data_IF_438206437852
#
_entry.id   IF_438206437852
#
_cell.length_a   1.000
_cell.length_b   1.000
_cell.length_c   1.000
_cell.angle_alpha   90.00
_cell.angle_beta   90.00
_cell.angle_gamma   90.00
#
_symmetry.space_group_name_H-M   'P 1'
#
loop_
_entity.id
_entity.type
_entity.pdbx_description
1 polymer ?
#
# COMPACT_ATOMS: atom_id res chain seq x y z
N UNK A 1 5.64 6.78 -6.75
CA UNK A 1 5.53 6.26 -5.00
C UNK A 1 6.35 6.35 -4.45
N UNK A 2 7.11 7.21 -4.72
CA UNK A 2 8.00 7.91 -3.94
C UNK A 2 7.97 8.89 -2.66
N UNK A 3 6.65 9.75 -3.19
CA UNK A 3 5.85 10.82 -2.36
C UNK A 3 5.07 10.43 -1.64
N UNK A 4 4.42 9.30 -1.36
CA UNK A 4 3.60 8.62 -0.79
C UNK A 4 4.39 7.62 0.81
N UNK A 5 5.35 7.33 0.02
CA UNK A 5 6.44 7.11 1.03
C UNK A 5 6.91 8.08 2.52
N UNK A 6 7.45 8.91 1.61
CA UNK A 6 7.86 10.16 1.90
C UNK A 6 6.59 10.83 3.04
N UNK A 7 5.18 10.62 2.67
CA UNK A 7 3.99 10.90 3.34
C UNK A 7 4.01 10.37 4.54
N UNK A 8 4.04 8.93 4.42
CA UNK A 8 4.06 7.83 5.16
C UNK A 8 5.05 8.24 6.35
N UNK A 9 6.17 8.20 6.33
CA UNK A 9 7.14 8.22 6.83
C UNK A 9 7.37 9.39 8.07
N UNK A 10 6.89 11.22 7.29
CA UNK A 10 6.35 12.15 7.78
C UNK A 10 5.31 11.67 8.91
N UNK A 11 3.94 10.71 8.58
CA UNK A 11 3.21 10.11 9.75
C UNK A 11 3.57 9.99 10.77
N UNK A 12 5.01 9.13 10.50
CA UNK A 12 5.34 8.11 11.45
C UNK A 12 5.33 6.84 11.20
N UNK A 13 4.66 6.36 10.13
CA UNK A 13 4.38 5.12 9.42
C UNK A 13 5.37 4.29 8.53
N UNK A 14 5.82 3.55 8.93
CA UNK A 14 6.85 2.54 8.38
C UNK A 14 6.42 1.47 7.65
N UNK A 15 7.75 1.35 6.43
CA UNK A 15 7.23 0.79 4.96
C UNK A 15 8.01 -0.22 4.68
N UNK A 16 8.22 -1.73 4.50
CA UNK A 16 8.77 -2.49 4.33
C UNK A 16 8.96 -3.03 2.91
N UNK A 17 8.15 -2.96 1.89
CA UNK A 17 8.32 -3.04 0.46
C UNK A 17 7.03 -1.89 -0.30
N UNK A 18 7.44 -1.37 -1.40
CA UNK A 18 6.87 -0.57 -2.26
C UNK A 18 7.06 -0.98 -3.42
N UNK A 19 6.11 -1.15 -4.03
CA UNK A 19 5.88 -1.12 -5.42
C UNK A 19 4.81 -0.80 -6.32
N UNK A 20 5.23 0.02 -7.25
CA UNK A 20 4.96 1.04 -8.01
C UNK A 20 3.09 0.71 -8.65
N UNK A 21 3.59 -0.40 -9.67
CA UNK A 21 2.54 -0.76 -10.17
C UNK A 21 2.39 -2.50 -10.13
N UNK A 22 1.51 -3.77 -9.34
CA UNK A 22 1.52 -4.73 -8.81
C UNK A 22 1.43 -5.39 -10.09
N UNK A 23 0.73 -4.82 -11.43
CA UNK A 23 0.77 -5.61 -12.59
C UNK A 23 2.35 -5.43 -13.23
N UNK A 24 2.77 -4.46 -13.59
CA UNK A 24 4.31 -4.15 -13.79
C UNK A 24 4.97 -5.40 -13.66
N UNK A 25 4.97 -5.34 -12.11
CA UNK A 25 5.80 -6.07 -11.06
C UNK A 25 5.30 -7.94 -11.73
N UNK A 26 4.14 -8.21 -11.81
CA UNK A 26 4.33 -9.53 -12.76
C UNK A 26 4.74 -9.94 -14.09
N UNK A 27 4.41 -8.86 -14.61
CA UNK A 27 4.73 -8.64 -16.16
C UNK A 27 6.13 -8.44 -16.96
N UNK A 28 6.63 -8.21 -15.99
CA UNK A 28 8.12 -8.02 -15.90
C UNK A 28 9.06 -9.37 -15.10
N UNK A 29 8.79 -10.12 -14.48
CA UNK A 29 8.69 -11.43 -14.22
C UNK A 29 9.39 -11.83 -12.68
N UNK A 30 8.59 -10.27 -11.79
CA UNK A 30 9.02 -10.38 -10.42
C UNK A 30 8.69 -10.99 -9.83
N UNK A 31 7.98 -12.73 -9.89
CA UNK A 31 7.92 -13.82 -9.12
C UNK A 31 7.82 -15.24 -9.86
N UNK A 32 8.73 -16.34 -9.24
CA UNK A 32 8.90 -17.16 -9.61
C UNK A 32 7.91 -17.81 -10.27
N UNK A 33 7.15 -17.61 -10.99
CA UNK A 33 5.34 -17.94 -11.45
C UNK A 33 5.96 -18.67 -12.97
N UNK A 34 4.97 -20.00 -13.08
CA UNK A 34 4.84 -20.13 -14.62
C UNK A 34 4.58 -19.12 -15.33
N UNK A 35 4.97 -18.91 -16.74
CA UNK A 35 4.19 -17.89 -17.43
C UNK A 35 2.77 -17.89 -17.48
N UNK A 36 1.92 -18.61 -17.17
CA UNK A 36 0.31 -18.56 -17.48
C UNK A 36 -0.20 -17.84 -15.99
N UNK A 37 0.71 -18.20 -15.27
CA UNK A 37 0.41 -17.55 -13.68
C UNK A 37 0.68 -15.96 -13.82
N UNK A 38 1.72 -15.59 -14.44
CA UNK A 38 2.22 -14.29 -14.36
C UNK A 38 1.26 -13.69 -15.26
N UNK A 39 0.95 -14.09 -16.62
CA UNK A 39 0.09 -13.24 -17.21
C UNK A 39 -1.06 -12.93 -16.57
N UNK A 40 -1.75 -14.33 -15.74
CA UNK A 40 -3.12 -13.84 -15.12
C UNK A 40 -2.56 -12.50 -13.84
N UNK A 41 -1.74 -13.01 -13.27
CA UNK A 41 -1.77 -11.93 -12.13
C UNK A 41 -1.11 -10.71 -12.93
N UNK A 42 -0.91 -10.14 -13.57
CA UNK A 42 -0.23 -9.45 -13.94
C UNK A 42 -1.67 -8.69 -14.71
N UNK A 43 -2.36 -9.03 -15.19
CA UNK A 43 -3.55 -8.59 -16.25
C UNK A 43 -4.69 -8.41 -14.96
N UNK A 44 -4.91 -9.55 -13.53
CA UNK A 44 -5.57 -9.25 -12.27
C UNK A 44 -5.39 -7.83 -11.46
N UNK A 45 -4.11 -7.41 -11.96
CA UNK A 45 -3.35 -6.61 -10.80
C UNK A 45 -2.98 -5.14 -12.01
N UNK A 46 -3.73 -5.07 -13.43
CA UNK A 46 -3.45 -3.99 -13.93
C UNK A 46 -4.10 -2.80 -13.19
N UNK A 47 -3.24 -1.51 -13.12
CA UNK A 47 -3.96 -0.35 -12.42
C UNK A 47 -3.55 -0.52 -11.06
N UNK A 48 -3.12 -1.89 -10.05
CA UNK A 48 -3.45 -1.45 -8.67
C UNK A 48 -1.58 -1.38 -8.29
N UNK A 49 -1.51 -0.64 -7.03
CA UNK A 49 -0.48 -0.39 -6.16
C UNK A 49 -0.59 -1.68 -5.07
N UNK A 50 1.01 -1.90 -4.88
CA UNK A 50 0.95 -2.78 -3.70
C UNK A 50 1.96 -2.13 -2.53
N UNK A 51 1.55 -1.91 -0.98
CA UNK A 51 1.85 -1.03 -0.19
C UNK A 51 2.05 -2.61 0.93
N UNK A 52 3.34 -2.47 1.20
CA UNK A 52 4.07 -3.85 2.72
C UNK A 52 4.12 -3.08 3.79
N UNK A 53 3.43 -3.41 4.71
CA UNK A 53 4.07 -2.71 6.58
C UNK A 53 3.33 -3.65 7.29
N UNK A 54 4.44 -2.73 8.53
CA UNK A 54 3.83 -3.62 10.00
C UNK A 54 2.26 -3.39 10.07
N UNK A 55 1.91 -4.46 10.41
CA UNK A 55 0.56 -4.49 10.97
C UNK A 55 0.05 -3.60 11.37
N UNK A 56 0.52 -2.89 12.55
CA UNK A 56 0.02 -1.67 13.37
C UNK A 56 -0.49 -0.83 12.69
N UNK A 57 1.20 -0.28 11.77
CA UNK A 57 0.89 0.96 11.04
C UNK A 57 -0.17 0.80 9.22
N UNK A 58 0.23 -0.57 8.68
CA UNK A 58 -1.03 -0.89 7.66
C UNK A 58 -2.80 -0.48 8.58
N UNK A 59 -2.70 -0.64 9.71
CA UNK A 59 -4.24 -0.54 10.47
C UNK A 59 -4.58 0.89 11.03
N UNK A 60 -3.18 1.59 11.20
CA UNK A 60 -3.26 3.18 11.14
C UNK A 60 -3.82 3.77 9.90
N UNK A 61 -2.91 2.81 8.98
CA UNK A 61 -3.58 4.00 7.27
C UNK A 61 -4.61 3.56 6.99
N UNK A 62 -5.42 2.37 7.10
CA UNK A 62 -6.19 2.16 6.63
C UNK A 62 -7.98 3.06 7.45
N UNK A 63 -7.56 3.49 8.93
CA UNK A 63 -8.51 4.42 9.60
C UNK A 63 -8.21 5.99 8.74
N UNK A 64 -7.02 6.10 8.71
CA UNK A 64 -6.42 7.25 8.46
C UNK A 64 -7.16 7.86 6.74
N UNK A 65 -7.20 6.55 5.73
CA UNK A 65 -7.59 6.79 4.48
C UNK A 65 -9.14 6.32 4.25
N UNK A 66 -9.76 6.20 5.31
CA UNK A 66 -11.42 5.89 5.90
C UNK A 66 -12.42 6.33 4.84
N UNK A 67 -12.20 7.71 4.23
CA UNK A 67 -12.91 8.24 3.08
C UNK A 67 -12.78 8.20 1.62
N UNK A 68 -11.15 7.64 1.81
CA UNK A 68 -10.33 7.25 0.46
C UNK A 68 -11.11 5.69 -0.06
N UNK A 69 -11.13 4.84 0.94
CA UNK A 69 -11.27 3.93 0.34
C UNK A 69 -12.39 3.26 -0.35
N UNK A 70 -12.52 2.53 -1.38
CA UNK A 70 -13.93 1.84 -1.91
C UNK A 70 -13.70 0.37 -1.55
N UNK A 71 -14.38 -0.46 -2.63
CA UNK A 71 -14.45 -1.56 -2.83
C UNK A 71 -12.91 -2.04 -3.32
N UNK A 72 -12.12 -1.14 -4.09
CA UNK A 72 -11.02 -2.15 -5.12
C UNK A 72 -9.96 -2.03 -3.72
N UNK A 73 -10.15 -1.62 -2.69
CA UNK A 73 -8.76 -1.90 -1.45
C UNK A 73 -8.97 -3.14 -0.99
N UNK A 74 -7.68 -3.74 -1.14
CA UNK A 74 -7.64 -4.85 0.08
C UNK A 74 -6.73 -4.85 0.65
N UNK A 75 -6.72 -5.16 2.02
CA UNK A 75 -5.46 -5.59 2.85
C UNK A 75 -5.78 -7.40 3.24
N UNK A 76 -4.45 -7.55 3.01
CA UNK A 76 -4.24 -8.66 3.32
C UNK A 76 -2.89 -9.26 4.32
N UNK A 77 -3.01 -10.01 5.48
CA UNK A 77 -1.98 -10.60 6.11
C UNK A 77 -1.73 -12.14 6.26
N UNK A 78 -0.85 -12.74 5.69
CA UNK A 78 0.08 -13.75 5.81
C UNK A 78 -0.36 -14.32 6.81
N UNK A 79 -0.95 -15.16 7.09
CA UNK A 79 -1.11 -16.37 8.21
C UNK A 79 0.18 -17.61 7.93
N UNK A 80 0.64 -17.98 8.19
CA UNK A 80 1.75 -18.89 8.39
C UNK A 80 1.57 -19.97 10.06
N UNK A 81 1.77 -21.23 9.81
CA UNK A 81 2.06 -22.05 10.55
C UNK A 81 2.40 -21.49 12.09
N UNK A 82 3.41 -20.98 12.49
CA UNK A 82 3.94 -20.66 13.71
C UNK A 82 3.06 -19.21 13.61
N UNK A 83 1.97 -18.72 12.93
CA UNK A 83 0.79 -17.17 13.03
C UNK A 83 0.80 -16.66 12.27
N UNK A 84 0.52 -15.43 12.51
CA UNK A 84 0.51 -14.25 11.58
C UNK A 84 1.88 -13.23 11.82
N UNK A 85 1.90 -13.82 10.55
CA UNK A 85 3.29 -12.53 9.79
C UNK A 85 2.80 -11.41 10.43
N UNK A 86 4.02 -10.61 11.44
CA UNK A 86 4.03 -9.05 11.86
C UNK A 86 3.95 -7.85 10.48
N UNK A 87 3.95 -8.41 9.46
CA UNK A 87 3.73 -7.54 8.32
C UNK A 87 2.36 -7.82 7.44
N UNK A 88 1.97 -6.77 6.96
CA UNK A 88 0.85 -6.50 6.23
C UNK A 88 0.95 -6.41 4.81
N UNK A 89 -0.24 -6.50 3.99
CA UNK A 89 0.07 -6.06 2.53
C UNK A 89 -1.51 -5.19 1.87
N UNK A 90 -1.20 -3.79 1.57
CA UNK A 90 -2.46 -3.08 1.07
C UNK A 90 -2.16 -3.40 -0.56
N UNK A 91 -3.59 -3.73 -1.47
CA UNK A 91 -3.73 -3.59 -2.68
C UNK A 91 -4.87 -2.34 -2.90
N UNK A 92 -4.77 -1.04 -3.42
CA UNK A 92 -5.17 0.01 -3.70
C UNK A 92 -5.33 0.40 -5.56
N UNK A 93 -6.16 1.28 -6.09
CA UNK A 93 -5.86 1.62 -7.32
C UNK A 93 -4.78 2.69 -7.61
N UNK A 94 -3.82 2.62 -8.50
CA UNK A 94 -2.15 3.29 -8.50
C UNK A 94 -2.91 4.91 -8.85
N UNK A 95 -3.96 4.98 -9.60
CA UNK A 95 -4.07 6.86 -9.89
C UNK A 95 -4.96 6.84 -8.38
N UNK A 96 -4.86 6.74 -7.12
CA UNK A 96 -5.25 6.94 -6.33
C UNK A 96 -4.08 7.17 -5.26
N UNK A 97 -2.56 7.02 -5.70
CA UNK A 97 -1.62 7.43 -4.60
C UNK A 97 -1.30 8.79 -3.93
N UNK A 98 -1.73 9.85 -5.24
CA UNK A 98 -1.47 10.82 -5.32
C UNK A 98 -2.47 11.90 -4.15
N UNK A 99 -3.77 11.10 -4.35
CA UNK A 99 -4.74 11.58 -3.25
C UNK A 99 -4.56 11.05 -2.18
N UNK A 100 -3.45 9.76 -1.90
CA UNK A 100 -3.33 9.20 -0.25
C UNK A 100 -2.39 10.09 0.08
N UNK A 101 -1.53 10.37 -0.77
CA UNK A 101 0.08 11.26 0.26
C UNK A 101 -0.50 12.49 0.22
N UNK A 102 -1.49 13.16 -0.39
CA UNK A 102 -1.75 14.65 -0.12
C UNK A 102 -3.13 14.29 1.10
N UNK A 103 -3.36 13.27 1.30
CA UNK A 103 -4.53 12.94 2.92
C UNK A 103 -3.25 12.64 3.59
N UNK A 104 -2.31 12.12 3.50
CA UNK A 104 -1.26 11.93 4.62
C UNK A 104 -0.35 13.19 4.99
N UNK A 105 -0.26 13.47 3.88
CA UNK A 105 0.80 15.25 4.02
C UNK A 105 -0.04 16.34 4.47
N UNK A 106 -1.33 16.36 4.31
CA UNK A 106 -2.26 17.32 5.54
C UNK A 106 -2.27 16.95 7.02
N UNK A 107 -2.55 15.78 7.46
CA UNK A 107 -1.96 15.03 8.96
C UNK A 107 -0.76 15.18 9.42
N UNK A 108 0.24 15.39 8.33
CA UNK A 108 1.65 16.06 9.58
C UNK A 108 1.79 17.48 9.43
N UNK A 109 0.93 18.21 8.39
CA UNK A 109 1.35 19.59 9.03
C UNK A 109 1.05 20.20 10.64
N UNK A 110 2.04 20.77 10.58
CA UNK A 110 2.17 21.46 12.47
C UNK A 110 0.61 22.01 12.25
N UNK A 111 -0.49 21.91 13.60
CA UNK A 111 -1.67 22.61 13.73
C UNK A 111 -1.09 23.75 13.79
N UNK A 112 -1.23 24.66 13.28
CA UNK A 112 -0.80 26.30 13.54
C UNK A 112 -1.57 26.45 15.11
N UNK A 113 -0.30 26.95 16.03
CA UNK A 113 -0.57 27.35 17.34
C UNK A 113 -1.87 28.29 16.97
N UNK A 114 -3.14 28.25 17.70
CA UNK A 114 -3.55 29.04 18.34
C UNK A 114 -2.87 30.29 19.50
N UNK A 115 -2.81 31.27 18.87
CA UNK A 115 -2.17 32.24 19.51
C UNK A 115 -3.38 33.25 20.14
#
# INVERSE_FOLDING_TARGET
MAGLVQALWATGLDTIECCEDTGDFYALGGAALSPAERFRRATYFDGFAYLGMPTPDLQLLLGIAHDLRDAQWAAASVLEPTGLRPESVLYFPADRIDELAELLARRSAPTPAQH
#
